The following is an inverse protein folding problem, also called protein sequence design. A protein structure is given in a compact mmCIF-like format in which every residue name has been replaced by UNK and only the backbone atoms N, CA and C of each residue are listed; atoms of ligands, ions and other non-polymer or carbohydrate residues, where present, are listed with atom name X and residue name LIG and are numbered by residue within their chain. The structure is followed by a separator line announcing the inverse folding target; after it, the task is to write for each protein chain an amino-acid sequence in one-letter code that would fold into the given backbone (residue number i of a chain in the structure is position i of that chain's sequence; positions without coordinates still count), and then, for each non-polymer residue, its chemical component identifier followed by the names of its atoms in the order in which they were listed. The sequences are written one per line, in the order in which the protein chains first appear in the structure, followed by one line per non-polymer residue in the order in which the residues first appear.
data_IF_201313120815
#
_entry.id   IF_201313120815
#
_cell.length_a   1.000
_cell.length_b   1.000
_cell.length_c   1.000
_cell.angle_alpha   90.00
_cell.angle_beta   90.00
_cell.angle_gamma   90.00
#
_symmetry.space_group_name_H-M   'P 1'
#
loop_
_entity.id
_entity.type
_entity.pdbx_description
1 polymer ?
#
# COMPACT_ATOMS: atom_id res chain seq x y z
N UNK A 1 -4.30 12.26 -17.99
CA UNK A 1 -3.43 10.91 -18.15
C UNK A 1 -4.10 10.16 -16.85
N UNK A 2 -4.28 9.05 -17.55
CA UNK A 2 -4.39 7.75 -16.39
C UNK A 2 -3.53 7.89 -14.84
N UNK A 3 -2.01 8.17 -15.40
CA UNK A 3 -1.46 8.04 -14.43
C UNK A 3 -1.61 9.15 -13.16
N UNK A 4 -1.50 10.42 -13.88
CA UNK A 4 -1.56 11.61 -13.55
C UNK A 4 -3.44 11.51 -12.01
N UNK A 5 -3.90 10.71 -12.91
CA UNK A 5 -5.54 10.53 -12.34
C UNK A 5 -5.41 9.82 -10.97
N UNK A 6 -4.50 8.48 -11.59
CA UNK A 6 -4.49 7.27 -9.96
C UNK A 6 -3.39 8.59 -8.98
N UNK A 7 -2.76 9.35 -9.45
CA UNK A 7 -1.67 9.74 -8.28
C UNK A 7 -2.71 10.67 -7.28
N UNK A 8 -3.56 11.59 -8.34
CA UNK A 8 -4.58 12.20 -7.53
C UNK A 8 -5.65 11.32 -6.33
N UNK A 9 -6.05 10.03 -7.11
CA UNK A 9 -6.98 9.16 -6.04
C UNK A 9 -5.75 8.90 -4.78
N UNK A 10 -4.96 8.22 -4.96
CA UNK A 10 -4.30 8.09 -3.89
C UNK A 10 -3.99 8.95 -2.77
N UNK A 11 -3.62 10.20 -3.75
CA UNK A 11 -3.86 11.56 -2.63
C UNK A 11 -4.64 11.47 -1.74
N UNK A 12 -6.26 11.88 -2.13
CA UNK A 12 -7.41 11.20 -1.88
C UNK A 12 -7.59 10.48 -0.54
N UNK A 13 -7.10 9.24 -0.77
CA UNK A 13 -7.36 8.00 -0.26
C UNK A 13 -6.07 8.38 0.76
N UNK A 14 -5.04 8.21 0.53
CA UNK A 14 -4.15 8.62 2.16
C UNK A 14 -4.56 9.99 3.05
N UNK A 15 -5.39 11.31 2.35
CA UNK A 15 -6.04 11.99 3.23
C UNK A 15 -7.18 11.42 4.21
N UNK A 16 -8.51 10.15 3.72
CA UNK A 16 -8.98 9.47 3.71
C UNK A 16 -7.99 8.34 5.30
N UNK A 17 -7.59 7.86 5.07
CA UNK A 17 -6.96 6.95 6.17
C UNK A 17 -5.90 7.80 6.90
N UNK A 18 -5.90 9.05 6.98
CA UNK A 18 -5.72 10.24 8.11
C UNK A 18 -6.40 10.51 8.73
N UNK A 19 -7.60 10.81 8.46
CA UNK A 19 -8.50 11.56 9.06
C UNK A 19 -9.18 10.06 9.87
N UNK A 20 -9.17 8.76 9.29
CA UNK A 20 -9.76 7.37 9.80
C UNK A 20 -9.13 7.18 11.28
N UNK A 21 -7.33 7.14 11.15
CA UNK A 21 -6.72 6.87 11.94
C UNK A 21 -6.39 8.30 13.39
N UNK A 22 -7.33 9.43 12.61
CA UNK A 22 -7.38 10.34 13.80
C UNK A 22 -8.26 9.95 14.24
N UNK A 23 -9.34 9.90 14.04
CA UNK A 23 -10.64 9.60 14.29
C UNK A 23 -10.73 8.04 15.43
N UNK A 24 -9.63 7.15 15.27
CA UNK A 24 -10.04 6.05 15.68
C UNK A 24 -9.44 5.87 17.17
N UNK A 25 -8.67 6.99 17.60
CA UNK A 25 -8.15 7.27 18.97
C UNK A 25 -9.59 7.92 20.00
N UNK A 26 -10.91 8.28 19.10
CA UNK A 26 -11.88 8.49 20.06
C UNK A 26 -12.95 7.09 19.85
N UNK A 27 -12.79 6.46 19.43
CA UNK A 27 -14.00 5.46 19.20
C UNK A 27 -13.84 4.42 20.32
N UNK A 28 -14.81 3.53 20.52
CA UNK A 28 -14.55 2.86 21.46
C UNK A 28 -14.60 1.25 20.68
N UNK A 29 -13.95 0.77 21.58
CA UNK A 29 -12.90 -0.81 20.91
C UNK A 29 -13.45 -1.27 20.58
N UNK A 30 -15.34 -1.48 20.05
CA UNK A 30 -16.19 -2.69 19.87
C UNK A 30 -16.21 -1.62 18.02
N UNK A 31 -16.65 -0.71 18.05
CA UNK A 31 -16.55 -0.33 16.65
C UNK A 31 -15.32 -0.11 16.43
N UNK A 32 -14.04 0.30 17.04
CA UNK A 32 -12.45 0.15 16.04
C UNK A 32 -12.57 -1.00 15.55
N UNK A 33 -12.57 -2.56 16.76
CA UNK A 33 -12.61 -3.33 16.40
C UNK A 33 -13.17 -3.85 14.49
N UNK A 34 -14.27 -3.69 14.52
CA UNK A 34 -15.14 -3.56 13.17
C UNK A 34 -14.46 -2.88 12.14
N UNK A 35 -14.39 -0.91 12.30
CA UNK A 35 -13.08 -0.92 11.28
C UNK A 35 -12.14 -1.45 10.94
N UNK A 36 -11.07 -1.73 11.98
CA UNK A 36 -10.12 -2.88 11.67
C UNK A 36 -10.18 -4.04 10.68
N UNK A 37 -11.59 -4.80 11.10
CA UNK A 37 -11.92 -5.95 10.48
C UNK A 37 -12.38 -5.48 8.79
N UNK A 38 -13.42 -4.42 8.46
CA UNK A 38 -13.13 -3.72 6.90
C UNK A 38 -12.27 -3.25 6.29
N UNK A 39 -11.13 -2.40 7.05
CA UNK A 39 -9.80 -2.00 6.63
C UNK A 39 -8.98 -3.40 6.13
N UNK A 40 -8.92 -4.27 6.68
CA UNK A 40 -8.37 -5.58 6.53
C UNK A 40 -8.69 -6.20 5.18
N UNK A 41 -10.23 -6.44 4.91
CA UNK A 41 -10.90 -7.08 4.12
C UNK A 41 -10.84 -5.96 2.55
N UNK A 42 -10.21 -4.64 2.97
CA UNK A 42 -10.20 -4.10 2.03
C UNK A 42 -8.81 -4.04 1.13
N UNK A 43 -7.48 -3.78 2.14
CA UNK A 43 -6.47 -3.93 2.14
C UNK A 43 -6.41 -5.33 1.22
N UNK A 44 -6.88 -6.32 1.50
CA UNK A 44 -6.60 -7.57 0.75
C UNK A 44 -7.51 -8.04 -0.26
N UNK A 45 -8.47 -7.22 -0.68
CA UNK A 45 -8.73 -7.09 -2.05
C UNK A 45 -8.19 -5.96 -2.88
N UNK A 46 -7.73 -5.01 -2.22
CA UNK A 46 -6.84 -4.14 -3.21
C UNK A 46 -5.41 -4.55 -3.60
N UNK A 47 -4.79 -5.49 -2.59
CA UNK A 47 -3.63 -6.37 -2.85
C UNK A 47 -4.11 -7.58 -4.17
N UNK A 48 -5.52 -8.01 -3.73
CA UNK A 48 -5.85 -9.47 -4.97
C UNK A 48 -5.76 -8.64 -6.66
N UNK A 49 -6.70 -7.51 -6.52
CA UNK A 49 -6.57 -6.86 -7.50
C UNK A 49 -5.55 -6.09 -8.35
N UNK A 50 -4.20 -5.63 -7.30
CA UNK A 50 -2.90 -5.66 -7.64
C UNK A 50 -2.07 -6.79 -8.61
N UNK A 51 -2.34 -7.58 -7.44
CA UNK A 51 -1.69 -9.40 -8.52
C UNK A 51 -2.67 -9.39 -9.47
N UNK A 52 -3.43 -9.54 -9.51
CA UNK A 52 -4.34 -9.30 -11.02
C UNK A 52 -4.32 -9.36 -12.21
N UNK A 53 -3.76 -7.82 -11.93
CA UNK A 53 -3.26 -6.55 -12.81
C UNK A 53 -1.86 -6.84 -12.98
N UNK A 54 -1.01 -6.86 -12.21
CA UNK A 54 0.25 -7.39 -12.59
C UNK A 54 0.50 -8.87 -13.24
N UNK A 55 -0.32 -9.34 -13.31
CA UNK A 55 -0.57 -10.98 -14.16
C UNK A 55 -1.09 -10.77 -15.59
N UNK A 56 -1.81 -9.91 -15.43
CA UNK A 56 -2.13 -9.52 -16.66
C UNK A 56 -1.52 -8.44 -17.58
N UNK A 57 -0.48 -7.54 -16.87
CA UNK A 57 0.03 -7.18 -17.62
C UNK A 57 1.77 -7.55 -18.02
N UNK A 58 1.71 -8.76 -18.47
CA UNK A 58 2.93 -9.65 -18.67
C UNK A 58 3.50 -9.35 -19.23
N UNK A 59 5.39 -8.83 -19.00
CA UNK A 59 6.05 -8.42 -19.28
C UNK A 59 6.26 -7.16 -19.52
N UNK A 60 5.51 -6.22 -19.05
CA UNK A 60 5.27 -4.55 -19.09
C UNK A 60 5.92 -3.85 -17.94
N UNK A 61 5.88 -4.65 -16.73
CA UNK A 61 6.30 -4.66 -15.27
C UNK A 61 7.58 -5.00 -14.98
N UNK A 62 8.28 -4.13 -14.82
CA UNK A 62 9.51 -4.75 -14.38
C UNK A 62 9.73 -5.85 -13.57
N UNK A 63 10.86 -6.60 -13.57
CA UNK A 63 11.22 -7.72 -12.51
C UNK A 63 11.35 -6.86 -11.37
N UNK A 64 11.97 -6.13 -11.01
CA UNK A 64 12.50 -5.29 -9.77
C UNK A 64 10.70 -4.77 -9.44
N UNK A 65 9.73 -4.49 -9.56
CA UNK A 65 8.74 -4.72 -9.03
C UNK A 65 7.55 -5.55 -8.94
N UNK A 66 7.70 -6.50 -9.50
CA UNK A 66 7.45 -7.83 -8.89
C UNK A 66 7.85 -8.19 -7.78
N UNK A 67 9.67 -8.57 -7.35
CA UNK A 67 10.20 -8.56 -6.73
C UNK A 67 9.99 -7.83 -5.41
N UNK A 68 9.21 -6.30 -5.62
CA UNK A 68 9.22 -5.20 -4.85
C UNK A 68 7.80 -6.08 -4.04
N UNK A 69 6.77 -6.37 -4.73
CA UNK A 69 5.30 -6.91 -4.36
C UNK A 69 5.18 -8.08 -3.96
N UNK A 70 6.41 -8.94 -4.07
CA UNK A 70 6.56 -10.43 -3.73
C UNK A 70 7.11 -10.21 -2.11
N UNK A 71 7.90 -9.62 -1.80
CA UNK A 71 8.35 -9.10 -1.01
C UNK A 71 7.22 -8.58 0.36
N UNK A 72 6.88 -7.48 -0.31
CA UNK A 72 5.44 -6.67 0.39
C UNK A 72 4.43 -7.66 0.45
N UNK A 73 4.00 -8.66 -0.03
CA UNK A 73 3.20 -9.43 0.07
C UNK A 73 3.79 -10.29 1.08
N UNK A 74 4.57 -10.55 1.07
CA UNK A 74 5.20 -11.93 2.07
C UNK A 74 5.38 -11.09 3.77
N UNK A 75 5.67 -9.67 3.54
CA UNK A 75 5.82 -8.98 4.84
C UNK A 75 4.61 -9.34 5.49
N UNK A 76 2.98 -8.78 4.34
CA UNK A 76 2.15 -8.19 5.17
C UNK A 76 1.61 -9.42 5.63
N UNK A 77 1.62 -11.17 4.59
CA UNK A 77 1.76 -12.24 5.51
C UNK A 77 2.02 -12.66 6.72
N UNK A 78 2.74 -12.22 6.95
CA UNK A 78 4.05 -12.31 7.77
C UNK A 78 3.38 -11.38 9.31
N UNK A 79 3.04 -10.34 9.06
CA UNK A 79 2.48 -9.51 10.26
C UNK A 79 0.75 -9.91 10.58
N UNK A 80 0.13 -10.45 9.72
CA UNK A 80 -1.24 -10.70 9.95
C UNK A 80 -1.19 -12.28 10.56
N UNK A 81 -0.09 -12.99 10.16
CA UNK A 81 -0.21 -13.94 10.83
C UNK A 81 0.43 -14.27 12.48
N UNK A 82 1.20 -13.42 12.82
CA UNK A 82 1.98 -12.90 14.05
C UNK A 82 0.60 -11.90 14.94
N UNK A 83 -0.56 -11.30 14.16
CA UNK A 83 -1.31 -10.61 14.88
C UNK A 83 -2.25 -11.62 14.95
N UNK A 84 -3.03 -12.42 14.20
CA UNK A 84 -3.72 -13.46 14.82
C UNK A 84 -3.30 -14.35 15.83
N UNK A 85 -1.96 -14.64 15.64
CA UNK A 85 -1.61 -15.21 16.63
C UNK A 85 -1.55 -15.10 18.00
N UNK A 86 -0.80 -13.64 18.22
CA UNK A 86 -0.92 -12.88 19.35
C UNK A 86 -1.68 -12.85 20.29
N UNK A 87 -2.88 -12.45 19.20
CA UNK A 87 -4.54 -11.60 19.54
C UNK A 87 -4.87 -13.17 20.58
N UNK A 88 -4.56 -14.17 20.20
CA UNK A 88 -5.19 -15.91 21.22
C UNK A 88 -4.92 -15.71 22.61
N UNK A 89 -3.45 -14.86 22.39
CA UNK A 89 -2.95 -14.78 23.87
C UNK A 89 -3.28 -13.47 25.04
N UNK A 90 -4.18 -13.89 25.89
CA UNK A 90 -4.91 -13.13 26.64
C UNK A 90 -4.11 -12.80 27.71
N UNK A 91 -3.08 -12.15 27.92
CA UNK A 91 -2.09 -11.77 29.18
C UNK A 91 -1.90 -9.87 28.94
N UNK A 92 -1.80 -9.36 30.10
CA UNK A 92 -1.88 -8.05 30.35
C UNK A 92 -0.26 -7.67 30.14
N UNK A 93 0.53 -8.21 30.06
CA UNK A 93 1.82 -7.89 29.75
C UNK A 93 2.21 -8.13 28.08
N UNK A 94 1.58 -9.68 27.68
CA UNK A 94 1.37 -9.28 25.94
C UNK A 94 0.56 -8.45 25.24
N UNK A 95 -0.21 -8.31 26.18
CA UNK A 95 -1.51 -6.91 25.69
C UNK A 95 -0.06 -5.47 25.45
N UNK A 96 0.69 -5.30 26.41
CA UNK A 96 1.43 -4.26 25.78
C UNK A 96 2.51 -4.34 25.25
N UNK A 97 3.04 -5.66 24.73
CA UNK A 97 4.04 -5.67 24.01
C UNK A 97 3.32 -5.89 22.31
N UNK A 98 2.52 -6.15 22.53
CA UNK A 98 1.60 -6.92 21.48
C UNK A 98 1.52 -5.15 21.03
N UNK A 99 0.98 -4.11 21.95
CA UNK A 99 0.69 -2.83 21.13
C UNK A 99 1.89 -2.28 20.35
N UNK A 100 2.99 -2.19 21.19
CA UNK A 100 4.18 -1.75 20.73
C UNK A 100 4.97 -2.41 19.34
N UNK A 101 4.54 -3.49 19.27
CA UNK A 101 4.38 -4.34 17.85
C UNK A 101 4.36 -4.37 16.97
N UNK A 102 2.76 -3.70 17.02
CA UNK A 102 1.34 -2.92 16.08
C UNK A 102 1.83 -1.93 16.00
N UNK A 103 2.33 -1.41 16.77
CA UNK A 103 2.44 0.25 16.50
C UNK A 103 3.94 0.65 15.40
N UNK A 104 4.95 -0.52 15.77
CA UNK A 104 6.15 -0.58 15.21
C UNK A 104 6.00 -1.12 14.03
N UNK A 105 5.42 -1.87 13.49
CA UNK A 105 4.67 -1.83 12.08
C UNK A 105 3.74 -0.98 11.77
N UNK A 106 2.71 -0.73 12.37
CA UNK A 106 2.73 0.13 11.34
C UNK A 106 3.31 1.38 10.59
N UNK A 107 3.86 2.18 11.67
CA UNK A 107 5.09 3.06 11.43
C UNK A 107 5.91 2.31 10.00
N UNK A 108 6.16 1.34 10.01
CA UNK A 108 7.04 0.48 8.85
C UNK A 108 6.10 0.58 7.79
N UNK A 109 5.10 0.14 7.67
CA UNK A 109 4.10 -0.17 6.49
C UNK A 109 3.53 1.60 6.60
N UNK A 110 4.18 2.32 6.59
CA UNK A 110 3.54 4.50 5.98
C UNK A 110 5.00 4.48 5.86
N UNK A 111 6.13 3.87 6.16
CA UNK A 111 7.35 4.05 5.55
C UNK A 111 7.50 3.79 4.23
N UNK A 112 7.06 1.94 4.16
CA UNK A 112 6.82 1.53 2.98
C UNK A 112 5.83 2.23 1.95
N UNK A 113 4.91 2.98 2.30
CA UNK A 113 4.36 3.72 1.68
C UNK A 113 4.72 4.97 0.77
N UNK A 114 5.36 5.54 2.03
CA UNK A 114 6.46 6.99 1.33
C UNK A 114 7.53 6.36 0.02
N UNK A 115 7.92 5.33 0.63
CA UNK A 115 9.17 4.64 -0.58
C UNK A 115 8.38 4.51 -1.85
N UNK A 116 6.85 3.99 -1.85
CA UNK A 116 6.16 3.54 -2.84
C UNK A 116 5.36 4.26 -3.63
N UNK A 117 4.78 5.75 -2.89
CA UNK A 117 4.57 7.01 -3.30
C UNK A 117 6.34 7.36 -4.11
N UNK A 118 7.11 7.85 -3.88
CA UNK A 118 8.33 8.37 -4.74
C UNK A 118 7.99 7.23 -5.82
N UNK A 119 8.45 5.96 -5.70
CA UNK A 119 8.49 5.22 -6.59
C UNK A 119 7.35 5.75 -7.67
N UNK A 120 6.61 5.72 -7.29
CA UNK A 120 5.14 5.94 -8.39
C UNK A 120 5.74 7.30 -9.39
N UNK A 121 6.15 8.45 -8.26
CA UNK A 121 6.28 9.59 -9.19
C UNK A 121 7.50 9.71 -9.98
N UNK A 122 8.57 8.61 -9.82
CA UNK A 122 9.68 8.27 -10.62
C UNK A 122 9.03 7.95 -11.85
N UNK A 123 8.20 7.17 -11.70
CA UNK A 123 7.29 5.72 -12.97
C UNK A 123 6.46 7.23 -13.83
N UNK A 124 6.06 7.92 -12.88
CA UNK A 124 5.14 9.04 -13.76
C UNK A 124 5.90 10.08 -14.44
N UNK A 125 6.68 10.72 -14.00
CA UNK A 125 7.61 11.39 -14.77
C UNK A 125 8.52 10.49 -15.87
N UNK A 126 8.99 9.38 -15.55
CA UNK A 126 9.73 8.75 -16.42
C UNK A 126 8.36 8.47 -17.93
N UNK A 127 7.47 7.59 -17.73
CA UNK A 127 6.28 7.69 -18.73
C UNK A 127 6.10 9.20 -19.55
N UNK A 128 5.82 10.20 -18.85
CA UNK A 128 6.28 11.73 -19.55
C UNK A 128 7.09 11.61 -20.03
N UNK A 129 8.13 11.71 -19.68
CA UNK A 129 9.20 12.34 -20.29
C UNK A 129 9.84 10.99 -21.93
N UNK A 130 9.11 9.69 -21.79
CA UNK A 130 9.23 8.83 -22.53
C UNK A 130 8.54 9.40 -23.76
N UNK A 131 6.89 9.60 -23.56
CA UNK A 131 6.21 10.31 -24.16
C UNK A 131 6.94 11.32 -25.21
N UNK A 132 6.80 12.26 -24.31
CA UNK A 132 7.91 13.63 -25.41
C UNK A 132 8.80 13.12 -26.28
N UNK A 133 9.80 12.34 -26.05
CA UNK A 133 11.08 11.63 -26.97
C UNK A 133 9.95 11.03 -27.71
N UNK A 134 8.94 9.81 -27.51
CA UNK A 134 8.47 9.47 -28.96
C UNK A 134 8.17 10.00 -29.47
N UNK A 135 7.22 11.55 -29.43
CA UNK A 135 6.29 12.11 -30.17
C UNK A 135 7.87 13.33 -30.89
N UNK A 136 8.64 13.22 -30.38
CA UNK A 136 9.94 13.90 -31.03
C UNK A 136 10.07 13.39 -31.98
N UNK A 137 10.77 12.00 -31.53
CA UNK A 137 11.47 11.23 -32.85
C UNK A 137 10.02 10.99 -33.70
N UNK A 138 8.79 10.93 -33.63
CA UNK A 138 8.03 10.63 -34.64
C UNK A 138 7.74 12.15 -35.47
N UNK A 139 8.08 13.31 -34.94
CA UNK A 139 7.86 14.76 -35.36
C UNK A 139 8.97 14.95 -36.37
N UNK A 140 10.55 14.30 -36.07
CA UNK A 140 11.55 14.70 -36.83
C UNK A 140 11.31 14.19 -38.21
N UNK A 141 11.83 15.10 -39.21
CA UNK A 141 12.66 14.66 -40.80
C UNK A 141 13.20 14.03 -40.58
N UNK A 142 12.64 13.00 -41.70
CA UNK A 142 13.78 12.40 -42.23
C UNK A 142 14.01 10.79 -41.80
#
# INVERSE_FOLDING_TARGET
MAASDKLSKLAARAKEAEDRATAAQAKAKDDLQQDVENARATAQAQADSLRESADAGKGRISAWWHDVQRSWNEHLAAIREDFDHRRAEHDTERAEEYADQAEADASFAVDYAYAAIDEAEYAVLDAALARKEADERAAAPG
#
